data_IF_694913372409
#
_entry.id   IF_694913372409
#
_cell.length_a   1.000
_cell.length_b   1.000
_cell.length_c   1.000
_cell.angle_alpha   90.00
_cell.angle_beta   90.00
_cell.angle_gamma   90.00
#
_symmetry.space_group_name_H-M   'P 1'
#
loop_
_entity.id
_entity.type
_entity.pdbx_description
1 polymer ?
#
# COMPACT_ATOMS: atom_id res chain seq x y z
N UNK A 1 31.80 -3.43 38.88
CA UNK A 1 31.44 -4.05 38.28
C UNK A 1 29.94 -4.19 37.85
N UNK A 2 28.89 -3.39 37.15
CA UNK A 2 28.02 -4.33 37.29
C UNK A 2 27.90 -5.08 36.04
N UNK A 3 27.55 -6.48 36.48
CA UNK A 3 27.26 -7.49 35.17
C UNK A 3 25.46 -7.04 34.91
N UNK A 4 25.58 -6.26 33.94
CA UNK A 4 24.47 -6.83 33.07
C UNK A 4 24.30 -8.04 32.80
N UNK A 5 23.34 -8.52 33.41
CA UNK A 5 23.31 -10.09 32.57
C UNK A 5 22.85 -9.60 30.98
N UNK A 6 23.73 -11.13 30.52
CA UNK A 6 22.95 -11.50 29.12
C UNK A 6 21.78 -11.98 28.71
N UNK A 7 20.86 -11.03 28.28
CA UNK A 7 19.77 -11.56 28.18
C UNK A 7 19.79 -12.17 26.88
N UNK A 8 19.97 -13.64 26.73
CA UNK A 8 20.19 -14.09 25.02
C UNK A 8 18.79 -13.70 24.32
N UNK A 9 18.98 -12.98 23.27
CA UNK A 9 17.82 -12.65 22.47
C UNK A 9 16.37 -13.89 22.03
N UNK A 10 15.27 -13.50 23.18
CA UNK A 10 14.12 -14.35 22.76
C UNK A 10 13.57 -14.05 21.67
N UNK A 11 13.68 -15.31 20.37
CA UNK A 11 13.34 -15.34 19.24
C UNK A 11 12.07 -15.97 18.99
N UNK A 12 11.13 -15.44 18.75
CA UNK A 12 9.60 -16.47 18.27
C UNK A 12 10.14 -16.59 16.44
N UNK A 13 9.95 -17.83 16.91
CA UNK A 13 10.22 -18.87 15.06
C UNK A 13 9.05 -19.96 14.22
N UNK A 14 8.84 -19.18 13.19
CA UNK A 14 6.89 -19.54 12.62
C UNK A 14 7.46 -20.89 11.64
N UNK A 15 7.57 -21.79 12.21
CA UNK A 15 7.99 -22.72 10.63
C UNK A 15 6.69 -23.71 10.63
N UNK A 16 6.47 -24.10 8.92
CA UNK A 16 4.92 -25.01 8.63
C UNK A 16 4.05 -23.89 8.28
N UNK A 17 2.67 -23.89 8.69
CA UNK A 17 1.41 -23.47 9.05
C UNK A 17 1.12 -23.24 10.32
N UNK A 18 0.54 -22.10 10.11
CA UNK A 18 -0.36 -21.98 11.39
C UNK A 18 -1.54 -21.31 11.49
N UNK A 19 -2.36 -20.77 12.73
CA UNK A 19 -2.94 -19.44 12.92
C UNK A 19 -2.68 -19.86 14.64
N UNK A 20 -2.55 -18.30 14.81
CA UNK A 20 -2.71 -18.43 16.91
C UNK A 20 -3.11 -16.75 17.45
N UNK A 21 -4.12 -16.47 18.21
CA UNK A 21 -5.04 -15.54 18.65
C UNK A 21 -4.07 -15.53 19.95
N UNK A 22 -3.19 -16.24 20.62
CA UNK A 22 -2.43 -15.70 21.85
C UNK A 22 -1.83 -14.23 21.98
N UNK A 23 -1.53 -13.39 22.49
CA UNK A 23 -0.86 -11.86 22.95
C UNK A 23 0.96 -12.90 23.10
N UNK A 24 1.75 -12.72 22.41
CA UNK A 24 2.84 -12.88 22.57
C UNK A 24 3.48 -11.11 22.60
N UNK A 25 3.34 -10.25 24.17
CA UNK A 25 3.62 -9.44 24.97
C UNK A 25 4.65 -10.01 26.18
N UNK A 26 5.25 -8.35 26.67
CA UNK A 26 6.14 -8.76 27.28
C UNK A 26 5.32 -8.57 28.81
N UNK A 27 5.75 -9.06 29.88
CA UNK A 27 4.67 -8.99 31.14
C UNK A 27 4.82 -7.03 31.87
N UNK A 28 6.15 -6.46 31.34
CA UNK A 28 6.88 -5.18 31.74
C UNK A 28 6.68 -4.50 30.57
N UNK A 29 6.56 -3.08 30.50
CA UNK A 29 7.34 -2.21 29.64
C UNK A 29 8.45 -2.47 29.26
N UNK A 30 8.83 -3.08 27.70
CA UNK A 30 10.64 -3.18 27.80
C UNK A 30 10.76 -4.82 28.00
N UNK A 31 9.89 -5.46 28.28
CA UNK A 31 9.88 -6.90 28.28
C UNK A 31 9.09 -7.31 27.07
N UNK A 32 9.42 -8.05 26.17
CA UNK A 32 9.38 -8.81 24.69
C UNK A 32 10.10 -10.09 24.36
N UNK A 33 9.71 -10.40 23.01
CA UNK A 33 10.40 -11.13 22.36
C UNK A 33 11.76 -9.82 21.18
N UNK A 34 12.75 -10.64 21.52
CA UNK A 34 13.83 -10.00 21.07
C UNK A 34 13.43 -9.77 18.96
N UNK A 35 13.57 -11.01 18.33
CA UNK A 35 12.59 -11.06 17.18
C UNK A 35 11.86 -11.82 17.11
N UNK A 36 10.93 -11.85 15.62
CA UNK A 36 10.31 -13.36 15.51
C UNK A 36 10.74 -12.88 14.03
N UNK A 37 10.96 -14.21 13.59
CA UNK A 37 11.77 -14.97 12.13
C UNK A 37 10.18 -16.07 11.54
N UNK A 38 9.73 -15.45 10.17
CA UNK A 38 8.76 -16.62 9.83
C UNK A 38 9.68 -16.94 8.15
N UNK A 39 9.74 -18.60 8.51
CA UNK A 39 10.51 -19.74 8.23
C UNK A 39 9.56 -20.60 7.59
N UNK A 40 8.08 -19.95 7.73
CA UNK A 40 6.96 -21.15 7.19
C UNK A 40 6.65 -20.94 5.78
N UNK A 41 5.18 -21.06 5.09
CA UNK A 41 4.51 -21.26 4.15
C UNK A 41 3.00 -20.34 4.41
N UNK A 42 2.69 -20.44 5.32
CA UNK A 42 1.44 -20.13 5.65
C UNK A 42 1.02 -19.61 7.17
N UNK A 43 1.05 -18.07 7.83
CA UNK A 43 1.14 -18.16 9.53
C UNK A 43 -0.32 -17.07 9.62
N UNK A 44 -0.92 -16.74 10.36
CA UNK A 44 -2.13 -15.97 10.83
C UNK A 44 -1.39 -15.59 12.12
N UNK A 45 -1.56 -14.54 12.86
CA UNK A 45 -0.95 -14.09 14.47
C UNK A 45 -2.34 -12.82 14.60
N UNK A 46 -3.39 -13.29 15.06
CA UNK A 46 -4.26 -12.34 15.30
C UNK A 46 -4.33 -11.49 16.88
N UNK A 47 -3.33 -12.15 17.77
CA UNK A 47 -2.98 -11.62 18.96
C UNK A 47 -1.94 -10.64 18.94
N UNK A 48 -2.13 -9.76 19.81
CA UNK A 48 -0.88 -8.53 19.61
C UNK A 48 0.84 -9.19 19.77
N UNK A 49 1.54 -8.70 19.38
CA UNK A 49 2.83 -9.30 19.42
C UNK A 49 3.74 -8.06 20.02
N UNK A 50 4.62 -7.83 20.83
CA UNK A 50 5.71 -7.31 21.17
C UNK A 50 7.22 -7.76 21.04
N UNK A 51 7.69 -6.72 20.19
CA UNK A 51 8.89 -6.51 19.49
C UNK A 51 10.09 -5.43 20.24
N UNK A 52 10.93 -6.18 20.84
CA UNK A 52 12.21 -5.67 21.54
C UNK A 52 13.45 -4.96 20.75
N UNK A 53 13.66 -5.64 19.75
CA UNK A 53 14.29 -5.54 18.90
C UNK A 53 14.58 -4.72 18.34
N UNK A 54 16.13 -3.89 18.00
CA UNK A 54 16.08 -2.65 17.41
C UNK A 54 16.88 -2.89 15.57
N UNK A 55 17.65 -3.80 15.64
CA UNK A 55 17.54 -4.52 13.97
C UNK A 55 16.93 -4.92 12.99
N UNK A 56 16.96 -5.63 12.34
CA UNK A 56 16.00 -6.48 11.85
C UNK A 56 15.37 -7.91 12.90
N UNK A 57 14.54 -7.43 13.29
CA UNK A 57 13.47 -7.57 14.72
C UNK A 57 12.41 -8.30 14.19
N UNK A 58 11.83 -8.11 12.67
CA UNK A 58 10.84 -9.30 12.31
C UNK A 58 10.98 -9.08 10.98
N UNK A 59 11.39 -11.01 10.75
CA UNK A 59 11.70 -11.28 9.32
C UNK A 59 10.79 -12.23 9.16
N UNK A 60 10.54 -11.80 7.52
CA UNK A 60 9.77 -12.56 6.93
C UNK A 60 9.99 -13.47 6.01
N UNK A 61 11.18 -14.01 5.46
CA UNK A 61 11.91 -14.96 4.74
C UNK A 61 11.36 -16.28 3.99
N UNK A 62 10.28 -16.41 4.04
CA UNK A 62 9.32 -17.34 3.28
C UNK A 62 8.00 -16.83 3.66
N UNK A 63 7.44 -17.68 2.53
CA UNK A 63 5.49 -17.44 2.88
C UNK A 63 5.02 -16.31 2.87
N UNK A 64 4.01 -16.46 3.53
CA UNK A 64 2.92 -15.58 3.93
C UNK A 64 2.85 -15.84 5.20
N UNK A 65 3.09 -14.16 6.11
CA UNK A 65 3.12 -14.02 7.26
C UNK A 65 1.62 -12.97 7.53
N UNK A 66 0.63 -13.07 8.63
CA UNK A 66 -0.20 -12.38 8.70
C UNK A 66 -0.49 -11.59 9.83
N UNK A 67 -0.81 -10.92 9.80
CA UNK A 67 -0.83 -10.03 11.24
C UNK A 67 -2.24 -9.13 10.81
N UNK A 68 -2.76 -9.50 12.67
CA UNK A 68 -4.56 -9.03 12.89
C UNK A 68 -4.72 -8.85 14.06
N UNK A 69 -3.40 -7.92 14.66
CA UNK A 69 -3.36 -7.64 15.66
C UNK A 69 -2.62 -6.63 16.25
N UNK A 70 -2.46 -5.73 17.17
CA UNK A 70 -1.27 -4.85 17.37
C UNK A 70 0.22 -5.69 17.35
N UNK A 71 0.88 -5.12 16.44
CA UNK A 71 2.61 -5.50 16.30
C UNK A 71 3.34 -4.27 16.80
N UNK A 72 3.61 -4.11 17.90
CA UNK A 72 4.69 -3.05 18.33
C UNK A 72 6.27 -3.79 17.96
N UNK A 73 6.82 -2.63 17.16
CA UNK A 73 8.13 -3.05 16.45
C UNK A 73 9.08 -1.63 17.00
N UNK A 74 10.13 -1.62 17.39
CA UNK A 74 10.86 -0.76 17.86
C UNK A 74 12.01 -0.82 16.94
N UNK A 75 12.21 -1.83 16.06
CA UNK A 75 13.05 -2.22 15.04
C UNK A 75 13.09 -2.27 13.89
N UNK A 76 13.79 -2.95 12.16
CA UNK A 76 12.75 -3.21 11.41
C UNK A 76 11.88 -4.27 10.98
N UNK A 77 10.88 -4.11 10.42
CA UNK A 77 10.32 -5.28 9.50
C UNK A 77 10.80 -5.71 8.37
N UNK A 78 11.60 -6.61 8.29
CA UNK A 78 12.19 -6.96 7.12
C UNK A 78 11.23 -8.24 5.82
N UNK A 79 10.92 -7.53 5.00
CA UNK A 79 9.69 -8.96 4.39
C UNK A 79 10.75 -9.29 2.79
N UNK A 80 11.69 -10.22 2.83
CA UNK A 80 12.54 -11.14 1.61
C UNK A 80 11.53 -10.95 0.49
N UNK A 81 12.57 -10.91 -0.73
CA UNK A 81 12.08 -11.06 -1.92
C UNK A 81 11.17 -12.80 -1.77
N UNK A 82 9.71 -12.88 -2.08
CA UNK A 82 9.48 -14.12 -2.91
C UNK A 82 8.71 -14.52 -1.60
N UNK A 83 8.61 -13.53 -0.03
CA UNK A 83 8.01 -13.46 0.55
C UNK A 83 6.69 -12.26 1.14
N UNK A 84 5.48 -12.66 1.96
CA UNK A 84 4.47 -11.56 2.01
C UNK A 84 4.27 -11.82 3.43
N UNK A 85 3.98 -10.40 3.69
CA UNK A 85 3.60 -9.74 5.13
C UNK A 85 2.13 -8.89 4.32
N UNK A 86 1.57 -9.56 5.04
CA UNK A 86 -0.52 -8.91 4.96
C UNK A 86 -0.39 -7.96 6.73
N UNK A 87 -1.18 -7.03 6.38
CA UNK A 87 -2.00 -6.56 7.65
C UNK A 87 -3.39 -6.84 8.12
N UNK A 88 -3.80 -7.04 8.57
CA UNK A 88 -5.25 -7.26 8.44
C UNK A 88 -5.57 -8.45 7.80
N UNK A 89 -6.96 -8.86 8.12
CA UNK A 89 -7.53 -10.35 7.97
C UNK A 89 -8.96 -9.32 6.31
N UNK A 90 -9.16 -8.13 6.72
CA UNK A 90 -10.90 -8.11 6.10
C UNK A 90 -11.79 -8.14 7.64
N UNK A 91 -11.64 -8.79 8.13
CA UNK A 91 -12.45 -8.85 9.31
C UNK A 91 -11.85 -8.15 10.55
N UNK A 92 -10.75 -8.40 10.68
CA UNK A 92 -9.49 -8.14 11.60
C UNK A 92 -8.86 -6.82 11.19
N UNK A 93 -8.21 -6.05 11.89
CA UNK A 93 -7.01 -4.62 11.62
C UNK A 93 -5.71 -5.22 12.03
N UNK A 94 -4.53 -5.51 11.36
CA UNK A 94 -3.40 -5.58 11.66
C UNK A 94 -2.51 -4.40 12.15
N UNK A 95 -1.78 -4.01 12.96
CA UNK A 95 -1.37 -2.71 12.95
C UNK A 95 0.18 -3.25 12.72
N UNK A 96 0.97 -2.03 12.53
CA UNK A 96 2.47 -2.83 12.47
C UNK A 96 3.28 -1.04 12.72
N UNK A 97 4.44 -1.02 13.47
CA UNK A 97 5.10 -0.08 14.34
C UNK A 97 6.61 -0.25 13.88
N UNK A 98 7.18 0.74 13.80
CA UNK A 98 8.67 0.83 13.57
C UNK A 98 9.16 0.82 12.39
N UNK A 99 10.17 0.92 12.15
CA UNK A 99 11.02 0.45 10.15
C UNK A 99 10.31 -0.66 9.40
N UNK A 100 10.11 -0.33 8.39
CA UNK A 100 9.45 -1.37 6.84
C UNK A 100 10.56 -1.39 5.85
N UNK A 101 11.26 -2.41 5.66
CA UNK A 101 11.89 -2.93 4.37
C UNK A 101 11.44 -4.04 3.73
N UNK A 102 10.38 -3.75 2.62
CA UNK A 102 9.36 -4.22 1.45
C UNK A 102 10.45 -4.68 0.27
N UNK A 103 10.64 -5.88 0.27
CA UNK A 103 11.64 -6.56 -0.36
C UNK A 103 10.68 -7.90 -1.37
N UNK A 104 9.11 -7.66 -0.98
CA UNK A 104 8.68 -9.07 -1.31
C UNK A 104 7.07 -8.67 -1.54
N UNK A 105 6.20 -8.86 -0.83
CA UNK A 105 4.88 -7.79 -1.17
C UNK A 105 4.41 -7.77 0.17
N UNK A 106 3.76 -6.64 1.01
CA UNK A 106 3.24 -5.69 2.04
C UNK A 106 1.86 -5.53 1.05
N UNK A 107 0.93 -6.74 1.79
CA UNK A 107 -0.48 -6.56 1.69
C UNK A 107 -1.21 -5.66 2.42
N UNK A 108 -2.50 -5.16 2.62
CA UNK A 108 -3.09 -4.31 3.38
C UNK A 108 -4.62 -4.97 3.16
N UNK A 109 -5.27 -5.40 3.99
CA UNK A 109 -6.47 -6.40 3.83
C UNK A 109 -7.08 -5.98 5.36
N UNK A 110 -7.74 -4.15 5.46
CA UNK A 110 -7.91 -4.10 6.65
C UNK A 110 -9.30 -4.29 7.17
N UNK A 111 -10.08 -4.36 8.57
CA UNK A 111 -11.32 -4.68 8.44
C UNK A 111 -12.23 -3.01 9.16
N UNK A 112 -11.45 -2.02 8.85
CA UNK A 112 -11.88 -0.40 8.89
C UNK A 112 -10.90 0.79 8.13
N UNK A 113 -11.23 1.49 8.02
CA UNK A 113 -10.45 2.46 7.68
C UNK A 113 -9.31 2.62 8.25
N UNK A 114 -7.82 2.66 8.06
CA UNK A 114 -6.73 2.60 8.63
C UNK A 114 -5.45 3.62 7.80
N UNK A 115 -4.80 3.94 9.27
CA UNK A 115 -3.82 5.24 8.78
C UNK A 115 -2.46 4.61 9.32
N UNK A 116 -1.92 4.08 8.21
CA UNK A 116 -0.44 3.88 8.21
C UNK A 116 1.29 4.86 8.33
N UNK A 117 1.46 4.94 8.87
CA UNK A 117 2.55 5.90 9.51
C UNK A 117 4.02 5.47 9.38
N UNK A 118 4.42 4.29 9.49
CA UNK A 118 5.41 3.42 9.32
C UNK A 118 5.91 3.78 7.17
N UNK A 119 7.03 4.29 7.45
CA UNK A 119 7.40 4.95 5.95
C UNK A 119 7.97 3.40 5.62
N UNK A 120 7.92 2.95 4.42
CA UNK A 120 7.68 1.73 3.65
C UNK A 120 9.35 2.15 2.28
N UNK A 121 9.91 0.95 2.60
CA UNK A 121 11.50 1.77 1.49
C UNK A 121 11.36 -0.27 0.62
N UNK A 122 12.44 -0.30 -0.08
CA UNK A 122 12.81 -1.64 -0.62
C UNK A 122 12.60 -1.83 -2.04
N UNK A 123 12.45 -2.45 -2.61
CA UNK A 123 11.95 -3.06 -4.41
C UNK A 123 11.00 -3.88 -4.28
N UNK A 124 10.28 -4.21 -3.43
CA UNK A 124 9.13 -4.87 -3.06
C UNK A 124 7.51 -4.14 -3.74
N UNK A 125 6.01 -4.89 -3.93
CA UNK A 125 5.20 -4.58 -4.16
C UNK A 125 4.37 -4.54 -3.35
N UNK A 126 3.75 -3.19 -2.88
CA UNK A 126 2.34 -3.09 -2.09
C UNK A 126 1.17 -3.09 -2.82
N UNK A 127 0.31 -3.99 -2.41
CA UNK A 127 -0.90 -4.25 -2.39
C UNK A 127 -2.38 -4.04 -1.25
N UNK A 128 -3.45 -3.33 -1.80
CA UNK A 128 -4.30 -3.25 -1.34
C UNK A 128 -5.67 -4.05 -1.52
N UNK A 129 -6.04 -5.06 -0.88
CA UNK A 129 -7.60 -5.07 -0.93
C UNK A 129 -8.88 -5.35 -0.09
N UNK A 130 -8.70 -4.24 0.64
CA UNK A 130 -9.90 -4.88 1.72
C UNK A 130 -10.46 -3.27 1.20
N UNK A 131 -12.04 -3.39 1.46
CA UNK A 131 -12.81 -1.97 0.74
C UNK A 131 -12.37 -0.95 1.28
N UNK A 132 -12.32 -0.80 2.51
CA UNK A 132 -12.12 0.72 3.43
C UNK A 132 -10.81 1.80 2.96
N UNK A 133 -10.63 3.02 3.51
CA UNK A 133 -9.48 3.49 3.21
C UNK A 133 -8.34 3.22 3.95
N UNK A 134 -7.30 3.28 3.55
CA UNK A 134 -5.68 3.55 3.78
C UNK A 134 -5.29 4.60 3.67
N UNK A 135 -4.85 5.40 4.54
CA UNK A 135 -4.51 6.38 4.11
C UNK A 135 -2.45 6.72 4.68
N UNK A 136 -2.18 6.29 3.61
CA UNK A 136 -0.54 6.59 3.57
C UNK A 136 -0.11 7.82 4.59
N UNK A 137 0.65 7.86 5.68
CA UNK A 137 1.11 9.38 5.92
C UNK A 137 2.34 8.95 6.50
N UNK A 138 2.94 8.04 6.59
CA UNK A 138 4.28 8.23 6.11
C UNK A 138 5.40 8.47 5.05
N UNK A 139 6.65 8.48 4.85
CA UNK A 139 7.75 8.51 3.98
C UNK A 139 7.91 7.37 3.30
N UNK A 140 6.78 7.07 1.94
CA UNK A 140 7.63 6.09 1.49
C UNK A 140 8.02 6.24 0.08
N UNK A 141 9.52 5.52 0.53
CA UNK A 141 10.30 5.60 -1.01
C UNK A 141 10.82 4.38 -1.74
N UNK A 142 9.62 3.56 -1.04
CA UNK A 142 9.91 2.34 -2.37
C UNK A 142 9.76 2.10 -3.41
N UNK A 143 11.00 1.20 -4.31
CA UNK A 143 10.89 1.35 -5.81
C UNK A 143 9.97 0.47 -7.01
N UNK A 144 9.18 -0.57 -5.87
CA UNK A 144 8.28 -1.39 -6.62
C UNK A 144 6.85 -0.68 -6.69
N UNK A 145 5.74 -1.41 -7.98
CA UNK A 145 4.71 -1.57 -8.17
C UNK A 145 3.95 -1.41 -6.81
N UNK A 146 2.51 -0.75 -7.13
CA UNK A 146 1.63 -0.57 -6.02
C UNK A 146 0.12 -1.13 -6.67
N UNK A 147 -0.25 -1.80 -5.88
CA UNK A 147 -1.80 -2.39 -6.71
C UNK A 147 -2.81 -2.69 -5.98
N UNK A 148 -3.69 -1.22 -6.62
CA UNK A 148 -5.03 -0.87 -5.34
C UNK A 148 -6.74 -1.94 -6.43
N UNK A 149 -6.44 -2.81 -5.38
CA UNK A 149 -7.71 -4.24 -6.25
C UNK A 149 -8.95 -3.79 -5.41
N UNK A 150 -8.89 -2.89 -4.76
CA UNK A 150 -10.18 -2.54 -4.34
C UNK A 150 -10.48 -0.91 -2.76
N UNK A 151 -11.60 -0.57 -2.32
CA UNK A 151 -11.34 0.46 -1.72
C UNK A 151 -10.88 1.76 -2.08
N UNK A 152 -9.89 2.19 -0.88
CA UNK A 152 -9.32 3.83 -1.42
C UNK A 152 -8.08 3.56 -0.71
N UNK A 153 -7.20 4.09 -1.53
CA UNK A 153 -5.75 4.65 -0.76
C UNK A 153 -5.59 6.18 -1.01
N UNK A 154 -5.09 7.02 0.01
CA UNK A 154 -5.17 8.11 0.09
C UNK A 154 -3.49 8.34 0.72
N UNK A 155 -2.78 9.01 0.27
CA UNK A 155 -1.65 9.32 0.44
C UNK A 155 -1.63 10.90 0.95
N UNK A 156 -1.16 11.28 2.21
CA UNK A 156 -1.44 12.05 3.15
C UNK A 156 -0.84 13.63 2.81
N UNK A 157 -1.05 14.67 3.04
CA UNK A 157 -0.08 15.76 2.91
C UNK A 157 0.79 15.64 3.49
N UNK A 158 2.36 15.88 3.19
CA UNK A 158 3.72 15.50 3.92
C UNK A 158 3.92 14.76 3.54
N UNK A 159 3.37 12.82 3.12
CA UNK A 159 3.25 12.20 2.88
C UNK A 159 4.04 12.01 1.15
N UNK A 160 5.01 10.88 0.82
CA UNK A 160 5.46 10.59 0.12
C UNK A 160 4.96 9.15 -0.48
N UNK A 161 4.96 9.10 -2.15
CA UNK A 161 4.91 7.87 -2.72
C UNK A 161 5.47 7.11 -3.41
N UNK A 162 6.67 6.58 -3.26
CA UNK A 162 7.91 6.21 -3.92
C UNK A 162 9.32 7.03 -3.95
N UNK A 163 10.39 6.77 -3.99
CA UNK A 163 11.39 7.46 -4.85
C UNK A 163 11.43 8.30 -5.65
N UNK A 164 11.94 9.53 -6.02
CA UNK A 164 11.97 10.54 -7.16
C UNK A 164 12.79 9.77 -8.27
N UNK A 165 12.69 9.69 -9.55
CA UNK A 165 12.77 9.34 -10.57
C UNK A 165 12.55 7.65 -10.95
N UNK A 166 11.67 7.15 -9.25
CA UNK A 166 11.38 5.83 -9.74
C UNK A 166 10.49 5.76 -11.09
N UNK A 167 10.19 4.96 -11.75
CA UNK A 167 9.59 4.17 -12.86
C UNK A 167 8.21 3.48 -12.73
N UNK A 168 8.27 2.96 -11.45
CA UNK A 168 7.21 1.97 -10.75
C UNK A 168 5.75 2.36 -10.83
N UNK A 169 4.64 1.81 -11.28
CA UNK A 169 3.72 2.13 -11.30
C UNK A 169 2.44 1.96 -10.36
N UNK A 170 1.71 2.88 -10.09
CA UNK A 170 0.42 2.61 -9.37
C UNK A 170 -0.55 2.20 -10.32
N UNK A 171 -1.08 1.08 -10.19
CA UNK A 171 -2.28 0.34 -10.89
C UNK A 171 -3.64 0.23 -9.90
N UNK A 172 -4.25 1.07 -10.66
CA UNK A 172 -5.53 1.18 -9.62
C UNK A 172 -7.20 -0.01 -10.42
N UNK A 173 -7.43 -0.87 -9.97
CA UNK A 173 -8.34 -1.86 -10.01
C UNK A 173 -10.09 -1.11 -10.88
N UNK A 174 -10.92 -1.77 -11.03
CA UNK A 174 -12.09 -1.17 -11.30
C UNK A 174 -12.83 -1.30 -10.22
N UNK A 175 -13.15 -0.22 -10.03
CA UNK A 175 -13.55 0.05 -8.39
C UNK A 175 -13.05 0.12 -7.70
N UNK A 176 -12.00 0.87 -7.89
CA UNK A 176 -10.66 1.05 -6.43
C UNK A 176 -10.82 2.62 -6.95
N UNK A 177 -10.35 3.46 -5.49
CA UNK A 177 -10.12 4.94 -5.47
C UNK A 177 -8.60 4.64 -5.38
N UNK A 178 -7.73 5.95 -6.09
CA UNK A 178 -6.37 6.53 -5.33
C UNK A 178 -6.19 8.18 -5.33
N UNK A 179 -5.94 8.48 -4.78
CA UNK A 179 -5.99 10.28 -4.07
C UNK A 179 -4.73 10.24 -3.51
N UNK A 180 -4.67 11.90 -3.33
CA UNK A 180 -2.91 12.22 -2.91
C UNK A 180 -3.66 14.00 -2.95
N UNK A 181 -3.21 13.74 -1.23
CA UNK A 181 -3.02 15.43 -0.78
C UNK A 181 -1.17 15.35 -0.66
N UNK A 182 -0.84 14.70 -0.99
CA UNK A 182 0.90 14.43 -0.66
C UNK A 182 1.77 14.22 -2.12
N UNK A 183 2.90 14.08 -2.52
CA UNK A 183 3.90 13.70 -3.38
C UNK A 183 3.85 12.43 -3.81
N UNK A 184 3.12 12.42 -5.22
CA UNK A 184 3.57 10.45 -5.95
C UNK A 184 4.57 11.36 -6.88
N UNK A 185 5.70 9.69 -6.45
CA UNK A 185 6.40 9.91 -7.57
C UNK A 185 6.45 8.81 -8.53
N UNK A 186 5.60 8.03 -8.49
CA UNK A 186 5.46 6.81 -9.48
C UNK A 186 4.84 7.32 -10.39
N UNK A 187 4.61 6.27 -11.50
CA UNK A 187 3.58 6.42 -12.76
C UNK A 187 2.55 5.99 -11.98
N UNK A 188 1.12 6.60 -12.49
CA UNK A 188 -0.14 6.18 -12.28
C UNK A 188 -1.25 5.94 -13.25
N UNK A 189 -1.75 4.40 -13.11
CA UNK A 189 -2.28 3.51 -14.43
C UNK A 189 -3.61 3.04 -14.06
N UNK A 190 -4.45 3.59 -14.50
CA UNK A 190 -6.53 3.07 -13.97
C UNK A 190 -6.73 2.24 -15.19
N UNK A 191 -6.39 1.11 -14.53
CA UNK A 191 -7.18 -0.21 -15.10
C UNK A 191 -8.41 -0.28 -15.69
N UNK A 192 -9.20 0.48 -16.63
CA UNK A 192 -10.70 0.66 -17.01
C UNK A 192 -10.65 -0.30 -18.01
N UNK A 193 -11.94 -1.30 -18.18
CA UNK A 193 -12.46 -2.49 -18.78
C UNK A 193 -12.53 -1.74 -20.59
N UNK A 194 -11.46 -2.27 -21.25
CA UNK A 194 -11.79 -1.72 -22.70
C UNK A 194 -13.56 -1.96 -22.94
N UNK A 195 -14.03 -0.51 -23.14
CA UNK A 195 -15.35 -0.24 -24.32
C UNK A 195 -14.54 -0.95 -25.57
N UNK A 196 -14.51 -2.15 -26.37
CA UNK A 196 -14.43 -2.09 -27.52
C UNK A 196 -14.65 -1.12 -28.38
N UNK A 197 -13.18 -0.18 -29.22
CA UNK A 197 -13.56 1.00 -29.97
C UNK A 197 -13.50 2.21 -29.49
N UNK A 198 -12.63 2.15 -27.96
CA UNK A 198 -12.39 3.92 -27.77
C UNK A 198 -11.04 3.74 -27.76
N UNK A 199 -9.94 4.17 -28.42
CA UNK A 199 -8.78 4.61 -28.15
C UNK A 199 -8.32 5.31 -26.66
N UNK A 200 -8.03 4.51 -26.09
CA UNK A 200 -7.63 5.74 -24.59
C UNK A 200 -6.68 6.19 -24.61
N UNK A 201 -6.34 7.32 -24.29
CA UNK A 201 -4.90 8.32 -23.86
C UNK A 201 -4.10 7.88 -23.08
N UNK A 202 -3.39 6.95 -23.74
CA UNK A 202 -2.43 6.10 -22.96
C UNK A 202 -1.98 7.17 -21.69
N UNK A 203 -1.55 5.71 -21.41
CA UNK A 203 -0.73 6.25 -19.94
C UNK A 203 1.21 7.41 -19.56
N UNK A 204 1.06 8.19 -18.87
CA UNK A 204 1.87 9.10 -18.47
C UNK A 204 1.79 10.25 -17.67
N UNK A 205 3.13 11.03 -17.43
CA UNK A 205 2.77 11.77 -17.19
C UNK A 205 1.37 13.49 -16.76
N UNK A 206 0.71 12.96 -17.86
CA UNK A 206 -0.08 14.42 -18.58
C UNK A 206 -1.39 13.95 -18.78
N UNK A 207 -1.96 12.62 -18.51
CA UNK A 207 -3.29 12.75 -18.01
C UNK A 207 -4.33 13.23 -18.06
N UNK A 208 -3.67 14.19 -17.44
CA UNK A 208 -4.83 15.57 -16.94
C UNK A 208 -4.88 16.41 -17.87
N UNK A 209 -4.09 16.69 -18.76
CA UNK A 209 -3.78 17.41 -20.04
C UNK A 209 -4.33 17.09 -21.03
N UNK A 210 -4.86 15.52 -20.90
CA UNK A 210 -6.13 15.01 -22.39
C UNK A 210 -7.36 15.38 -21.90
N UNK A 211 -8.25 15.12 -20.44
CA UNK A 211 -9.25 15.55 -20.09
C UNK A 211 -9.41 16.98 -20.37
N UNK A 212 -9.11 17.99 -20.36
CA UNK A 212 -9.04 19.33 -20.72
C UNK A 212 -8.51 19.74 -22.60
N UNK A 213 -8.05 19.08 -23.09
CA UNK A 213 -7.92 19.38 -24.64
C UNK A 213 -9.25 18.61 -25.06
N UNK A 214 -10.20 17.61 -24.50
CA UNK A 214 -11.05 17.03 -25.01
C UNK A 214 -12.74 17.99 -24.53
N UNK A 215 -12.37 18.65 -24.05
CA UNK A 215 -13.28 19.37 -22.63
C UNK A 215 -13.90 20.75 -24.20
N UNK A 216 -12.25 20.83 -24.65
CA UNK A 216 -12.31 22.03 -25.41
C UNK A 216 -12.37 21.95 -27.07
N UNK A 217 -12.21 20.67 -27.57
CA UNK A 217 -12.70 20.24 -28.57
C UNK A 217 -14.22 20.02 -29.01
N UNK A 218 -14.72 19.34 -27.70
CA UNK A 218 -16.38 19.05 -27.57
C UNK A 218 -16.93 20.45 -28.11
N UNK A 219 -16.91 21.61 -27.14
CA UNK A 219 -16.97 22.92 -27.47
C UNK A 219 -16.86 23.50 -28.82
N UNK A 220 -15.92 23.46 -29.32
CA UNK A 220 -15.42 23.93 -30.99
C UNK A 220 -16.57 23.17 -31.90
N UNK A 221 -16.86 21.74 -31.31
CA UNK A 221 -17.94 20.97 -32.31
C UNK A 221 -19.52 21.50 -32.09
N UNK A 222 -19.64 21.72 -31.16
CA UNK A 222 -20.86 22.27 -31.15
C UNK A 222 -21.26 23.96 -30.88
N UNK A 223 -19.89 24.68 -31.23
CA UNK A 223 -20.13 25.61 -31.41
C UNK A 223 -20.58 26.05 -33.53
N UNK A 224 -19.39 24.62 -33.99
CA UNK A 224 -19.78 24.79 -34.94
C UNK A 224 -20.90 24.17 -35.65
N UNK A 225 -21.66 23.07 -35.06
CA UNK A 225 -23.12 22.38 -35.37
C UNK A 225 -23.97 23.61 -34.96
N UNK A 226 -24.00 24.59 -33.76
CA UNK A 226 -25.09 25.41 -33.77
C UNK A 226 -24.83 26.89 -35.03
N UNK A 227 -23.50 27.02 -35.15
CA UNK A 227 -23.28 28.02 -36.21
C UNK A 227 -23.92 27.73 -37.45
N UNK A 228 -23.76 26.20 -37.69
CA UNK A 228 -24.53 25.57 -39.24
C UNK A 228 -26.47 25.50 -39.36
N UNK A 229 -26.27 25.62 -38.19
CA UNK A 229 -28.04 25.44 -38.13
C UNK A 229 -28.46 26.45 -37.96
N UNK A 230 -27.79 27.54 -37.77
CA UNK A 230 -28.30 29.14 -37.99
C UNK A 230 -28.27 29.50 -39.34
N UNK A 231 -26.93 28.94 -40.01
CA UNK A 231 -27.06 29.34 -41.52
C UNK A 231 -28.27 29.03 -42.25
N UNK A 232 -28.32 27.48 -41.85
CA UNK A 232 -29.82 26.96 -42.88
C UNK A 232 -30.79 27.48 -42.34
N UNK A 233 -31.43 27.86 -41.46
CA UNK A 233 -32.61 29.15 -40.97
C UNK A 233 -32.73 30.09 -41.75
N UNK A 234 -31.75 30.56 -42.35
CA UNK A 234 -31.06 32.21 -43.02
C UNK A 234 -31.78 31.95 -44.75
N UNK A 235 -31.52 30.49 -45.14
CA UNK A 235 -31.62 30.33 -46.56
C UNK A 235 -33.36 29.91 -46.73
N UNK A 236 -34.22 29.84 -45.98
CA UNK A 236 -35.26 29.47 -45.93
C UNK A 236 -36.42 30.61 -45.73
N UNK A 237 -36.02 31.52 -45.66
CA UNK A 237 -36.98 32.57 -45.84
C UNK A 237 -36.86 33.83 -47.59
#
# INVERSE_FOLDING_TARGET
>A
MLFQPIQLPNTLRLTGTGTEDSNFIGLNEGDGFASLTMLGTDWELTGNVDIIGTDDSIKVDTGKLTFAGNVSNAGNTLIAEGATLQLGTGEKTGTLSGKLTNNGTLEFNQAADFNFATGITGSGTVIKTDAHTLTLTGNNSYTGDTQLNSGTMLVAEGATLGSAGNSATVTIQDGATFASAGTVNNNVNISRRRRSGLMECGSGKYAVQCFYRRYHQRQRHQQRYAANQRSERQCGE
#
